data_IF_623256270633
#
_entry.id   IF_623256270633
#
_cell.length_a   1.000
_cell.length_b   1.000
_cell.length_c   1.000
_cell.angle_alpha   90.00
_cell.angle_beta   90.00
_cell.angle_gamma   90.00
#
_symmetry.space_group_name_H-M   'P 1'
#
loop_
_entity.id
_entity.type
_entity.pdbx_description
1 polymer ?
#
# COMPACT_ATOMS: atom_id res chain seq x y z
N UNK A 1 -22.48 12.58 10.67
CA UNK A 1 -22.21 12.08 9.17
C UNK A 1 -20.96 12.99 9.15
N UNK A 2 -20.08 12.93 8.04
CA UNK A 2 -18.73 13.63 8.19
C UNK A 2 -18.98 14.12 6.27
N UNK A 3 -19.44 15.31 6.43
CA UNK A 3 -19.41 16.07 4.97
C UNK A 3 -18.07 16.11 4.49
N UNK A 4 -18.20 15.29 3.09
CA UNK A 4 -16.89 15.67 2.23
C UNK A 4 -17.02 16.38 1.87
N UNK A 5 -15.91 17.23 1.45
CA UNK A 5 -15.92 18.32 0.95
C UNK A 5 -15.69 17.72 -0.56
N UNK A 6 -15.94 18.42 -1.87
CA UNK A 6 -15.50 18.20 -3.36
C UNK A 6 -13.84 17.45 -3.16
N UNK A 7 -13.41 18.40 -3.01
CA UNK A 7 -11.77 18.02 -2.93
C UNK A 7 -11.36 16.83 -2.43
N UNK A 8 -12.04 16.57 -1.33
CA UNK A 8 -11.69 15.39 -0.62
C UNK A 8 -12.12 14.47 -1.54
N UNK A 9 -13.24 13.93 -1.88
CA UNK A 9 -14.10 13.22 -2.65
C UNK A 9 -13.20 12.57 -3.92
N UNK A 10 -12.45 13.85 -4.89
CA UNK A 10 -11.59 13.74 -6.02
C UNK A 10 -10.27 12.91 -5.43
N UNK A 11 -9.72 13.60 -4.08
CA UNK A 11 -8.62 12.76 -3.61
C UNK A 11 -8.45 11.59 -3.45
N UNK A 12 -9.64 11.50 -2.50
CA UNK A 12 -9.81 10.01 -2.06
C UNK A 12 -9.51 8.95 -3.92
N UNK A 13 -10.61 9.29 -4.85
CA UNK A 13 -10.79 8.92 -6.07
C UNK A 13 -9.45 8.52 -6.80
N UNK A 14 -8.92 9.72 -6.71
CA UNK A 14 -7.41 9.62 -7.33
C UNK A 14 -6.25 8.34 -6.45
N UNK A 15 -6.67 8.30 -4.97
CA UNK A 15 -5.97 7.29 -3.97
C UNK A 15 -5.99 5.87 -4.55
N UNK A 16 -7.47 6.03 -4.80
CA UNK A 16 -8.05 4.70 -4.83
C UNK A 16 -7.77 4.06 -6.08
N UNK A 17 -7.35 4.55 -7.18
CA UNK A 17 -6.88 4.15 -8.79
C UNK A 17 -5.49 3.93 -8.23
N UNK A 18 -5.04 4.76 -7.80
CA UNK A 18 -3.77 4.18 -7.51
C UNK A 18 -3.20 3.23 -7.19
N UNK A 19 -4.19 2.93 -6.06
CA UNK A 19 -3.66 1.82 -4.93
C UNK A 19 -4.15 0.37 -5.38
N UNK A 20 -5.50 0.70 -6.31
CA UNK A 20 -6.03 -0.43 -7.41
C UNK A 20 -4.25 -0.82 -8.45
N UNK A 21 -4.03 0.45 -9.46
CA UNK A 21 -3.27 0.12 -10.09
C UNK A 21 -1.68 -0.34 -9.13
N UNK A 22 -1.80 -0.30 -8.44
CA UNK A 22 -0.42 -0.93 -7.80
C UNK A 22 -0.84 -2.16 -7.11
N UNK A 23 -1.65 -2.76 -6.79
CA UNK A 23 -1.95 -4.19 -6.62
C UNK A 23 -2.24 -5.03 -7.92
N UNK A 24 -2.89 -4.23 -9.08
CA UNK A 24 -2.64 -5.20 -10.39
C UNK A 24 -1.60 -5.12 -10.26
N UNK A 25 -0.13 -3.94 -10.56
CA UNK A 25 1.14 -4.96 -11.12
C UNK A 25 2.06 -5.48 -9.95
N UNK A 26 1.30 -5.64 -8.55
CA UNK A 26 1.69 -6.43 -7.73
C UNK A 26 1.34 -8.03 -8.13
N UNK A 27 0.17 -8.15 -8.53
CA UNK A 27 -0.39 -9.68 -9.20
C UNK A 27 0.16 -9.60 -10.64
N UNK A 28 0.70 -8.96 -11.54
CA UNK A 28 1.46 -9.20 -12.39
C UNK A 28 2.53 -9.79 -12.17
N UNK A 29 3.34 -9.33 -11.10
CA UNK A 29 4.99 -9.74 -10.62
C UNK A 29 4.35 -10.85 -10.41
N UNK A 30 3.89 -11.21 -9.12
CA UNK A 30 3.38 -12.66 -8.70
C UNK A 30 3.59 -13.43 -10.05
N UNK A 31 2.27 -13.43 -10.65
CA UNK A 31 2.31 -14.33 -11.96
C UNK A 31 3.62 -14.53 -12.78
N UNK A 32 4.73 -13.32 -13.17
CA UNK A 32 5.81 -13.94 -13.53
C UNK A 32 7.11 -14.30 -12.99
N UNK A 33 6.88 -14.10 -11.59
CA UNK A 33 7.69 -15.05 -10.59
C UNK A 33 7.55 -16.34 -10.30
N UNK A 34 5.70 -16.84 -10.94
CA UNK A 34 5.09 -18.31 -11.00
C UNK A 34 5.87 -18.81 -11.78
N UNK A 35 5.49 -18.04 -13.14
CA UNK A 35 5.74 -19.01 -14.43
C UNK A 35 7.27 -18.77 -14.39
N UNK A 36 8.17 -18.13 -13.87
CA UNK A 36 9.58 -18.28 -13.86
C UNK A 36 9.92 -19.21 -12.37
N UNK A 37 9.23 -19.99 -11.85
CA UNK A 37 9.24 -20.82 -10.66
C UNK A 37 10.72 -21.45 -10.44
N UNK A 38 10.39 -22.14 -11.83
CA UNK A 38 11.45 -23.10 -11.59
C UNK A 38 13.29 -22.55 -12.35
N UNK A 39 13.20 -21.24 -12.67
CA UNK A 39 14.74 -20.83 -12.76
C UNK A 39 15.40 -19.86 -11.10
N UNK A 40 14.13 -19.29 -10.43
CA UNK A 40 14.34 -18.78 -9.56
C UNK A 40 14.27 -19.67 -8.00
N UNK A 41 13.93 -20.93 -8.35
CA UNK A 41 14.54 -22.67 -7.60
C UNK A 41 16.12 -22.80 -7.85
N UNK A 42 16.49 -22.38 -8.97
CA UNK A 42 18.19 -22.76 -8.71
C UNK A 42 18.51 -21.21 -8.49
N UNK A 43 18.00 -20.32 -8.50
CA UNK A 43 18.42 -19.10 -7.86
C UNK A 43 19.12 -18.99 -6.41
N UNK A 44 17.71 -19.86 -5.70
CA UNK A 44 17.98 -20.39 -4.13
C UNK A 44 18.39 -21.29 -3.83
N UNK A 45 19.16 -22.11 -4.96
CA UNK A 45 20.06 -23.31 -4.57
C UNK A 45 21.60 -22.79 -4.72
N UNK A 46 21.87 -21.80 -5.45
CA UNK A 46 23.17 -21.63 -6.38
C UNK A 46 23.83 -19.86 -5.12
N UNK A 47 22.41 -19.27 -4.28
CA UNK A 47 22.88 -18.53 -3.89
C UNK A 47 22.71 -18.64 -1.80
N UNK A 48 22.37 -20.07 -1.76
CA UNK A 48 22.37 -20.85 -0.35
C UNK A 48 23.13 -20.66 0.61
N UNK A 49 24.25 -20.33 0.14
CA UNK A 49 25.29 -19.29 0.94
C UNK A 49 25.07 -17.72 1.74
N UNK A 50 24.35 -17.28 0.79
CA UNK A 50 23.62 -15.96 1.08
C UNK A 50 22.49 -16.77 1.91
N UNK A 51 22.20 -15.18 2.71
CA UNK A 51 20.82 -15.55 4.14
C UNK A 51 19.54 -15.79 3.52
N UNK A 52 19.38 -14.84 2.32
CA UNK A 52 18.28 -14.56 1.81
C UNK A 52 18.14 -14.44 0.51
N UNK A 53 17.78 -14.88 -0.33
CA UNK A 53 17.80 -14.89 -2.07
C UNK A 53 16.47 -13.74 -2.51
N UNK A 54 17.11 -13.15 -3.73
CA UNK A 54 16.15 -12.39 -4.38
C UNK A 54 14.67 -12.92 -4.76
N UNK A 55 14.67 -14.16 -4.64
CA UNK A 55 12.97 -14.34 -5.37
C UNK A 55 12.40 -14.51 -3.44
N UNK A 56 13.35 -14.60 -2.49
CA UNK A 56 12.28 -14.62 -1.24
C UNK A 56 12.14 -13.20 -0.65
N UNK A 57 13.46 -12.50 -1.00
CA UNK A 57 12.62 -10.93 -0.65
C UNK A 57 11.91 -10.34 -1.62
N UNK A 58 11.83 -10.87 -2.55
CA UNK A 58 10.48 -10.77 -4.24
C UNK A 58 9.75 -10.67 -3.61
N UNK A 59 9.29 -11.81 -2.75
CA UNK A 59 7.97 -12.46 -2.29
C UNK A 59 7.32 -12.21 -0.73
N UNK A 60 8.45 -11.36 -0.14
CA UNK A 60 7.97 -10.65 1.04
C UNK A 60 7.68 -9.31 0.69
N UNK A 61 8.68 -8.45 -0.34
CA UNK A 61 8.26 -7.15 -1.05
C UNK A 61 6.88 -7.12 -1.55
N UNK A 62 6.12 -7.99 -2.10
CA UNK A 62 4.90 -8.00 -2.61
C UNK A 62 4.15 -8.42 -1.88
N UNK A 63 3.78 -8.91 -0.34
CA UNK A 63 3.37 -9.32 0.80
C UNK A 63 3.01 -7.68 1.09
N UNK A 64 4.20 -7.15 1.53
CA UNK A 64 4.49 -5.77 2.22
C UNK A 64 3.71 -4.57 1.47
N UNK A 65 3.97 -4.74 -0.26
CA UNK A 65 3.12 -3.64 -1.06
C UNK A 65 1.88 -3.54 -0.53
N UNK A 66 1.31 -4.90 -1.06
CA UNK A 66 -0.39 -5.49 -0.80
C UNK A 66 -1.25 -4.68 0.63
N UNK A 67 -0.08 -5.24 1.64
CA UNK A 67 -0.64 -4.27 2.89
C UNK A 67 -0.88 -2.82 2.99
N UNK A 68 0.62 -2.23 2.28
CA UNK A 68 0.65 -1.02 2.80
C UNK A 68 -0.43 -0.17 1.43
N UNK A 69 -0.54 -0.65 0.53
CA UNK A 69 -1.58 -0.38 -0.59
C UNK A 69 -2.96 -0.20 0.69
N UNK A 70 -3.32 -1.64 0.79
CA UNK A 70 -4.69 -1.86 1.41
C UNK A 70 -4.67 -0.70 2.72
N UNK A 71 -3.64 -0.32 3.47
CA UNK A 71 -3.80 0.39 4.54
C UNK A 71 -4.08 1.56 4.55
N UNK A 72 -3.42 1.59 3.40
CA UNK A 72 -3.65 3.57 2.62
C UNK A 72 -4.97 3.63 1.89
N UNK A 73 -5.87 2.65 1.33
CA UNK A 73 -7.25 2.94 0.99
C UNK A 73 -7.82 2.70 2.41
N UNK A 74 -7.68 1.91 3.14
CA UNK A 74 -8.58 1.63 4.54
C UNK A 74 -8.48 3.29 5.07
N UNK A 75 -7.29 3.89 5.13
CA UNK A 75 -7.33 5.23 6.05
C UNK A 75 -7.85 6.06 5.04
N UNK A 76 -7.75 6.42 3.75
CA UNK A 76 -8.55 7.26 3.32
C UNK A 76 -10.04 6.57 3.53
N UNK A 77 -10.70 5.36 3.19
CA UNK A 77 -11.81 4.95 3.12
C UNK A 77 -12.75 5.72 4.45
N UNK A 78 -11.97 5.47 5.51
CA UNK A 78 -12.32 5.53 6.83
C UNK A 78 -11.85 6.75 7.34
N UNK A 79 -11.43 7.85 6.82
CA UNK A 79 -11.58 9.55 6.84
C UNK A 79 -10.85 9.63 8.22
N UNK A 80 -9.96 8.73 8.56
CA UNK A 80 -9.19 8.64 9.80
C UNK A 80 -7.81 9.10 9.57
N UNK A 81 -7.88 10.46 10.47
CA UNK A 81 -6.39 11.54 10.10
C UNK A 81 -5.18 10.46 11.13
N UNK A 82 -5.29 9.63 11.67
CA UNK A 82 -4.52 8.80 12.30
C UNK A 82 -4.08 7.78 11.54
N UNK A 83 -4.43 7.23 11.28
CA UNK A 83 -4.04 6.25 10.29
C UNK A 83 -3.32 7.04 8.73
N UNK A 84 -3.99 7.79 8.13
CA UNK A 84 -3.17 8.55 7.23
C UNK A 84 -1.75 9.23 7.51
N UNK A 85 -1.58 9.56 8.70
CA UNK A 85 -0.27 10.31 9.68
C UNK A 85 0.52 8.67 9.55
N UNK A 86 -0.19 7.12 10.32
CA UNK A 86 0.78 6.59 10.53
C UNK A 86 1.44 6.25 8.77
N UNK A 87 0.54 5.59 7.94
CA UNK A 87 0.71 5.26 6.76
C UNK A 87 1.79 6.25 6.14
N UNK A 88 1.63 7.73 6.12
CA UNK A 88 2.63 8.43 5.34
C UNK A 88 4.06 7.99 6.14
N UNK A 89 4.18 7.97 6.85
CA UNK A 89 5.53 7.70 8.12
C UNK A 89 6.29 6.34 7.36
N UNK A 90 5.42 5.44 7.80
CA UNK A 90 5.84 3.84 7.33
C UNK A 90 5.69 4.23 5.74
N UNK A 91 5.13 4.67 5.04
CA UNK A 91 4.93 4.55 3.45
C UNK A 91 6.42 5.38 2.70
N UNK A 92 7.02 6.48 3.60
CA UNK A 92 8.10 7.01 3.39
C UNK A 92 9.53 6.19 3.81
N UNK A 93 9.44 5.93 4.80
CA UNK A 93 10.85 4.68 5.03
C UNK A 93 11.09 3.41 4.53
N UNK A 94 9.95 2.86 4.25
CA UNK A 94 9.58 1.63 3.28
C UNK A 94 9.95 2.04 1.83
N UNK A 95 9.61 2.91 1.31
CA UNK A 95 10.11 3.45 -0.23
C UNK A 95 11.31 3.64 0.02
N UNK A 96 11.97 3.98 0.71
CA UNK A 96 13.74 4.84 1.03
C UNK A 96 14.32 3.13 1.15
N UNK A 97 13.50 2.31 2.14
CA UNK A 97 13.72 1.00 1.98
C UNK A 97 13.80 0.20 0.33
N UNK A 98 12.91 0.37 -0.26
CA UNK A 98 13.10 -0.59 -1.65
C UNK A 98 13.19 0.18 -2.32
N UNK A 99 13.80 1.11 -2.54
CA UNK A 99 14.76 2.01 -3.25
C UNK A 99 16.43 1.72 -3.16
N UNK A 100 16.72 1.23 -2.02
CA UNK A 100 18.14 0.57 -1.69
C UNK A 100 18.42 -0.74 -1.98
N UNK A 101 17.18 -1.77 -2.02
CA UNK A 101 17.02 -2.93 -2.63
C UNK A 101 17.00 -2.80 -4.39
N UNK A 102 16.32 -1.97 -4.71
CA UNK A 102 16.39 -2.16 -6.53
C UNK A 102 17.62 -1.95 -6.45
N UNK A 103 18.71 -0.67 -5.70
CA UNK A 103 19.57 -0.08 -5.83
C UNK A 103 20.80 -2.05 -5.96
N UNK A 104 20.38 -2.46 -4.85
CA UNK A 104 21.48 -3.53 -4.47
C UNK A 104 21.66 -4.68 -5.62
N UNK A 105 20.21 -5.11 -5.98
CA UNK A 105 19.69 -5.99 -6.47
C UNK A 105 20.36 -5.96 -8.03
N UNK A 106 19.76 -4.71 -8.62
CA UNK A 106 20.43 -4.12 -10.29
C UNK A 106 21.82 -4.21 -10.27
N UNK A 107 23.04 -4.02 -9.06
CA UNK A 107 24.21 -4.18 -9.22
C UNK A 107 24.63 -4.73 -8.67
N UNK A 108 24.78 -5.36 -7.22
CA UNK A 108 25.77 -6.72 -6.68
C UNK A 108 25.15 -7.73 -6.67
N UNK A 109 24.10 -8.00 -6.34
CA UNK A 109 23.33 -9.30 -6.57
C UNK A 109 23.15 -9.78 -7.99
N UNK A 110 23.52 -8.98 -9.13
CA UNK A 110 23.42 -9.66 -10.39
C UNK A 110 24.38 -10.14 -11.02
N UNK A 111 25.97 -9.60 -10.40
CA UNK A 111 27.27 -9.90 -10.55
C UNK A 111 27.13 -10.94 -9.65
N UNK A 112 26.67 -11.09 -8.50
CA UNK A 112 27.06 -11.95 -7.78
C UNK A 112 26.65 -13.53 -7.92
N UNK A 113 25.16 -13.29 -8.72
CA UNK A 113 24.90 -14.41 -9.61
C UNK A 113 25.20 -15.11 -10.58
N UNK A 114 25.86 -14.16 -11.73
CA UNK A 114 26.49 -14.52 -12.62
C UNK A 114 27.60 -15.14 -12.49
N UNK A 115 28.61 -14.43 -11.10
CA UNK A 115 29.53 -15.47 -10.72
C UNK A 115 29.29 -16.92 -10.38
N UNK A 116 28.56 -17.30 -9.91
CA UNK A 116 27.97 -18.28 -9.13
C UNK A 116 27.62 -19.46 -10.49
N UNK A 117 26.53 -18.87 -11.50
CA UNK A 117 26.57 -19.76 -12.46
C UNK A 117 27.55 -19.77 -13.17
N UNK A 118 28.16 -19.02 -13.09
CA UNK A 118 30.09 -19.26 -14.21
C UNK A 118 30.54 -20.41 -13.73
N UNK A 119 30.84 -20.36 -12.10
CA UNK A 119 31.20 -21.38 -11.18
C UNK A 119 31.26 -23.05 -11.58
N UNK A 120 29.44 -22.73 -11.61
CA UNK A 120 28.76 -24.35 -11.82
C UNK A 120 28.96 -24.76 -13.33
N UNK A 121 29.90 -24.08 -14.08
CA UNK A 121 30.33 -24.61 -15.29
C UNK A 121 31.74 -25.71 -15.27
N UNK A 122 32.11 -25.32 -14.50
CA UNK A 122 33.78 -25.49 -14.17
C UNK A 122 33.70 -26.81 -13.03
N UNK A 123 32.72 -26.97 -12.33
CA UNK A 123 32.77 -28.18 -11.53
C UNK A 123 32.01 -29.04 -11.53
N UNK A 124 32.78 -30.41 -11.98
CA UNK A 124 30.82 -31.30 -11.76
C UNK A 124 30.36 -31.80 -10.55
N UNK A 125 29.63 -30.31 -10.24
CA UNK A 125 28.80 -30.43 -8.70
C UNK A 125 27.34 -30.52 -9.44
N UNK A 126 26.74 -31.25 -8.43
CA UNK A 126 25.32 -31.66 -8.84
C UNK A 126 24.83 -29.99 -9.34
N UNK A 127 25.04 -28.59 -8.53
CA UNK A 127 24.46 -27.53 -8.85
C UNK A 127 24.75 -26.71 -10.94
N UNK A 128 26.00 -27.74 -11.01
CA UNK A 128 25.62 -27.15 -13.04
C UNK A 128 24.74 -28.62 -13.64
N UNK A 129 24.35 -29.66 -13.19
CA UNK A 129 23.87 -30.21 -13.14
C UNK A 129 22.34 -30.39 -13.40
N UNK A 130 21.68 -29.02 -12.30
CA UNK A 130 20.78 -28.41 -12.23
C UNK A 130 20.28 -27.40 -13.10
N UNK A 131 21.42 -26.66 -13.59
CA UNK A 131 20.64 -25.75 -14.87
C UNK A 131 21.29 -26.43 -15.60
N UNK A 132 21.64 -27.38 -16.25
CA UNK A 132 21.91 -28.48 -17.66
C UNK A 132 20.15 -28.89 -17.55
N UNK A 133 19.81 -29.45 -16.29
CA UNK A 133 18.54 -29.93 -16.53
C UNK A 133 17.00 -29.02 -16.69
N UNK A 134 17.48 -27.82 -16.70
CA UNK A 134 16.65 -26.47 -17.10
C UNK A 134 16.55 -26.62 -18.94
N UNK A 135 17.41 -27.03 -19.57
CA UNK A 135 17.96 -26.26 -20.82
C UNK A 135 18.35 -27.78 -21.46
N UNK A 136 17.77 -28.95 -21.37
CA UNK A 136 17.80 -29.99 -22.24
C UNK A 136 18.41 -30.03 -23.40
N UNK A 137 19.34 -30.67 -24.25
CA UNK A 137 19.68 -30.62 -25.58
C UNK A 137 20.56 -29.41 -26.02
N UNK A 138 20.80 -28.77 -25.05
CA UNK A 138 21.98 -27.32 -25.11
C UNK A 138 23.42 -27.59 -24.01
N UNK A 139 24.67 -27.33 -24.47
CA UNK A 139 25.90 -27.60 -24.13
C UNK A 139 25.70 -27.14 -22.68
N UNK A 140 26.64 -27.54 -21.87
CA UNK A 140 27.01 -26.82 -20.70
C UNK A 140 26.88 -25.27 -20.31
N UNK A 141 28.19 -24.92 -21.30
CA UNK A 141 27.97 -23.42 -21.55
C UNK A 141 26.96 -22.51 -21.94
N UNK A 142 26.32 -22.83 -22.46
CA UNK A 142 25.38 -22.25 -23.53
C UNK A 142 24.25 -22.66 -22.64
N UNK A 143 23.68 -23.26 -21.69
CA UNK A 143 22.94 -23.82 -21.25
C UNK A 143 22.63 -22.55 -19.32
N UNK A 144 24.15 -22.53 -19.25
CA UNK A 144 24.50 -21.59 -17.91
C UNK A 144 24.15 -20.02 -18.63
N UNK A 145 24.82 -19.74 -19.96
CA UNK A 145 24.62 -18.72 -20.34
C UNK A 145 22.89 -18.35 -20.70
N UNK A 146 21.58 -19.28 -20.85
CA UNK A 146 20.76 -19.00 -20.71
C UNK A 146 20.15 -18.87 -19.64
N UNK A 147 20.31 -19.60 -18.58
CA UNK A 147 19.99 -19.47 -17.00
C UNK A 147 20.14 -17.75 -16.61
N UNK A 148 21.65 -17.45 -16.78
CA UNK A 148 22.09 -16.25 -16.57
C UNK A 148 21.34 -14.95 -17.45
N UNK A 149 20.80 -15.08 -18.66
CA UNK A 149 19.84 -14.50 -19.66
C UNK A 149 18.45 -14.56 -18.54
N UNK A 150 17.74 -15.77 -18.66
CA UNK A 150 16.95 -16.13 -18.27
C UNK A 150 16.43 -15.07 -16.42
N UNK A 151 17.88 -15.05 -15.66
CA UNK A 151 17.48 -14.94 -14.57
C UNK A 151 17.62 -12.90 -14.74
N UNK A 152 18.29 -12.75 -15.51
CA UNK A 152 18.71 -11.34 -15.77
C UNK A 152 17.02 -10.51 -16.14
N UNK A 153 16.51 -11.43 -17.06
CA UNK A 153 14.99 -10.70 -17.28
C UNK A 153 14.31 -10.51 -16.25
N UNK A 154 13.95 -11.65 -15.17
CA UNK A 154 13.26 -11.83 -14.06
C UNK A 154 14.11 -10.70 -13.32
N UNK A 155 15.32 -10.73 -13.00
CA UNK A 155 15.35 -9.37 -12.16
C UNK A 155 15.07 -8.22 -12.38
N UNK A 156 14.97 -7.67 -13.93
CA UNK A 156 14.57 -6.82 -14.34
C UNK A 156 13.65 -6.15 -14.35
N UNK A 157 12.21 -7.35 -14.62
CA UNK A 157 11.24 -7.28 -14.37
C UNK A 157 10.55 -6.53 -13.01
N UNK A 158 11.27 -7.40 -11.92
CA UNK A 158 10.72 -7.42 -10.75
C UNK A 158 11.36 -6.13 -10.50
N UNK A 159 12.70 -5.59 -10.66
CA UNK A 159 12.77 -4.16 -10.38
C UNK A 159 12.11 -3.22 -10.93
N UNK A 160 11.72 -3.13 -12.24
CA UNK A 160 10.97 -2.43 -13.15
C UNK A 160 9.63 -2.38 -11.92
N UNK A 161 8.80 -3.74 -11.37
CA UNK A 161 7.64 -3.19 -10.72
C UNK A 161 7.89 -2.64 -9.57
N UNK A 162 9.03 -3.04 -8.73
CA UNK A 162 9.41 -2.24 -7.50
C UNK A 162 9.34 -1.03 -7.70
N UNK A 163 9.87 -0.38 -8.71
CA UNK A 163 10.11 0.60 -9.07
C UNK A 163 8.83 1.73 -9.12
N UNK A 164 8.14 1.17 -9.92
CA UNK A 164 6.77 1.53 -10.00
C UNK A 164 5.90 1.44 -9.05
N UNK A 165 5.82 0.61 -8.49
CA UNK A 165 5.49 0.95 -6.57
C UNK A 165 6.02 1.71 -5.92
N UNK A 166 7.14 2.22 -6.06
CA UNK A 166 7.88 3.49 -5.44
C UNK A 166 7.21 4.93 -5.97
N UNK A 167 6.81 4.81 -7.09
CA UNK A 167 6.84 5.96 -7.66
C UNK A 167 4.92 5.91 -7.44
N UNK A 168 4.31 4.83 -7.48
CA UNK A 168 2.96 4.93 -6.76
C UNK A 168 2.76 5.22 -5.55
N UNK A 169 3.63 5.30 -4.98
CA UNK A 169 3.98 5.39 -3.45
C UNK A 169 4.26 6.65 -2.79
N UNK A 170 4.94 7.28 -3.94
CA UNK A 170 5.44 8.94 -3.68
C UNK A 170 3.98 9.59 -4.15
N UNK A 171 3.40 9.80 -4.92
CA UNK A 171 2.33 10.10 -5.42
C UNK A 171 0.90 9.90 -4.62
N UNK A 172 0.92 8.78 -3.60
CA UNK A 172 -0.50 8.25 -2.91
C UNK A 172 0.45 9.03 -1.23
N UNK A 173 1.54 9.34 -1.25
CA UNK A 173 2.20 9.86 -0.07
C UNK A 173 1.66 11.39 -0.14
N UNK A 174 1.85 12.35 -1.06
CA UNK A 174 1.83 13.51 -1.72
C UNK A 174 0.14 13.60 -1.84
N UNK A 175 -0.86 12.87 -2.41
CA UNK A 175 -2.14 13.07 -2.33
C UNK A 175 -2.67 13.07 -0.93
N UNK A 176 -2.15 11.95 -0.22
CA UNK A 176 -3.00 12.32 1.71
C UNK A 176 -2.42 13.26 2.29
N UNK A 177 -1.16 13.68 1.81
CA UNK A 177 -0.61 14.83 2.88
C UNK A 177 -1.63 15.93 2.05
N UNK A 178 -2.08 16.09 0.75
CA UNK A 178 -3.02 17.05 0.78
C UNK A 178 -4.16 16.99 1.08
N UNK A 179 -5.02 15.67 1.36
CA UNK A 179 -5.54 15.31 2.73
C UNK A 179 -5.86 15.81 3.85
N UNK A 180 -4.63 15.23 4.45
CA UNK A 180 -4.59 15.65 6.12
C UNK A 180 -4.82 17.07 6.05
N UNK A 181 -4.50 18.35 5.32
CA UNK A 181 -4.22 19.46 5.47
C UNK A 181 -5.96 20.01 5.33
N UNK A 182 -6.82 19.08 4.60
CA UNK A 182 -8.27 19.71 4.69
C UNK A 182 -9.10 19.39 5.58
N UNK A 183 -9.41 20.44 6.01
CA UNK A 183 -10.54 20.63 7.13
C UNK A 183 -11.58 19.63 6.66
N UNK A 184 -11.78 18.83 7.59
CA UNK A 184 -12.44 17.58 7.16
C UNK A 184 -13.91 18.36 8.47
N UNK A 185 -14.90 19.05 8.10
CA UNK A 185 -15.79 19.73 8.71
C UNK A 185 -16.79 18.26 9.54
N UNK A 186 -16.42 18.02 10.80
CA UNK A 186 -17.84 17.19 11.46
C UNK A 186 -18.53 17.78 11.23
N UNK A 187 -19.40 17.60 10.62
CA UNK A 187 -21.30 18.07 10.70
C UNK A 187 -21.65 17.41 12.43
N UNK A 188 -21.59 18.06 13.27
CA UNK A 188 -22.25 17.36 14.05
C UNK A 188 -23.88 17.31 13.73
N UNK A 189 -24.00 16.22 14.41
CA UNK A 189 -25.41 15.69 14.25
C UNK A 189 -26.61 16.44 14.59
N UNK A 190 -27.36 17.37 13.47
CA UNK A 190 -28.38 18.36 13.85
C UNK A 190 -29.13 17.74 14.82
N UNK A 191 -29.43 18.99 16.08
CA UNK A 191 -30.07 18.69 17.11
C UNK A 191 -31.51 18.18 16.60
N UNK A 192 -32.20 17.07 17.35
CA UNK A 192 -33.10 16.28 16.93
C UNK A 192 -34.18 17.28 16.91
N UNK A 193 -34.97 17.25 15.47
CA UNK A 193 -35.39 17.98 15.16
C UNK A 193 -37.12 17.52 16.01
N UNK A 194 -37.23 18.40 16.79
CA UNK A 194 -38.41 18.19 17.70
C UNK A 194 -38.96 18.95 16.93
N UNK A 195 -40.00 18.01 16.13
CA UNK A 195 -41.24 18.21 15.34
C UNK A 195 -42.59 18.51 16.72
N UNK A 196 -42.44 19.95 16.33
CA UNK A 196 -43.76 20.38 16.96
C UNK A 196 -44.83 19.38 16.32
N UNK A 197 -45.32 18.35 16.55
CA UNK A 197 -46.79 18.41 15.67
C UNK A 197 -47.45 19.50 16.28
N UNK A 198 -48.27 20.32 15.67
CA UNK A 198 -49.04 21.21 15.60
C UNK A 198 -50.32 19.83 16.11
N UNK A 199 -50.50 20.21 17.50
CA UNK A 199 -51.97 19.26 17.88
C UNK A 199 -53.23 20.20 17.29
N UNK A 200 -53.46 19.29 16.01
CA UNK A 200 -54.83 18.91 15.28
C UNK A 200 -55.68 19.09 16.36
N UNK A 201 -55.90 19.53 17.07
CA UNK A 201 -56.89 19.86 18.99
C UNK A 201 -56.47 20.59 19.48
N UNK A 202 -57.84 21.76 19.79
CA UNK A 202 -58.48 22.38 20.61
C UNK A 202 -57.38 23.96 20.73
N UNK A 203 -57.86 24.93 20.63
CA UNK A 203 -57.44 26.34 20.49
C UNK A 203 -57.27 26.69 22.33
N UNK A 204 -56.55 26.94 22.20
CA UNK A 204 -55.97 27.20 24.28
C UNK A 204 -56.26 28.82 24.40
N UNK A 205 -57.47 29.45 23.60
CA UNK A 205 -57.59 30.56 23.87
C UNK A 205 -58.30 30.83 24.97
N UNK A 206 -58.87 29.66 25.19
CA UNK A 206 -59.85 29.13 26.73
C UNK A 206 -58.79 29.54 28.00
N UNK A 207 -57.81 29.36 27.79
CA UNK A 207 -56.76 28.60 28.87
C UNK A 207 -56.07 30.40 29.28
N UNK A 208 -56.12 31.30 28.50
CA UNK A 208 -55.65 32.37 29.24
C UNK A 208 -55.71 33.18 29.65
N UNK A 209 -56.41 33.05 30.83
CA UNK A 209 -57.86 33.42 31.80
C UNK A 209 -57.56 32.94 32.95
N UNK A 210 -56.29 32.51 33.48
CA UNK A 210 -56.04 32.38 34.66
C UNK A 210 -54.55 32.18 35.04
N UNK A 211 -54.15 33.30 35.71
CA UNK A 211 -53.23 33.79 36.87
C UNK A 211 -51.76 34.32 36.13
N UNK A 212 -52.26 35.58 36.54
CA UNK A 212 -50.82 36.92 36.39
C UNK A 212 -50.15 36.29 37.87
N UNK A 213 -49.09 35.86 37.83
CA UNK A 213 -47.73 35.69 38.59
C UNK A 213 -46.70 36.97 39.02
N UNK A 214 -47.14 38.25 38.47
CA UNK A 214 -45.83 38.82 38.89
C UNK A 214 -44.74 38.29 39.87
N UNK A 215 -43.67 37.74 39.54
CA UNK A 215 -42.61 37.54 40.09
C UNK A 215 -41.35 38.96 39.78
N UNK A 216 -42.13 40.00 40.44
CA UNK A 216 -40.77 40.48 41.20
C UNK A 216 -40.19 40.38 41.93
N UNK A 217 -38.85 40.10 42.21
CA UNK A 217 -38.35 40.48 43.07
C UNK A 217 -36.49 40.14 42.67
N UNK A 218 -35.59 41.32 42.08
CA UNK A 218 -34.63 41.90 42.50
C UNK A 218 -34.18 41.86 43.85
N UNK A 219 -33.35 40.77 44.12
CA UNK A 219 -32.28 40.82 45.14
C UNK A 219 -31.20 39.70 45.05
N UNK A 220 -30.17 40.31 44.52
CA UNK A 220 -28.89 40.36 45.18
C UNK A 220 -28.38 39.15 46.17
N UNK A 221 -27.28 39.03 45.52
CA UNK A 221 -25.87 38.55 46.64
C UNK A 221 -25.12 37.82 45.31
N UNK A 222 -24.02 39.03 44.84
CA UNK A 222 -22.63 39.25 45.15
C UNK A 222 -21.84 38.08 44.97
N UNK A 223 -20.12 38.10 44.31
CA UNK A 223 -18.88 37.72 44.86
C UNK A 223 -18.60 39.38 44.69
#
# INVERSE_FOLDING_TARGET
MVKNTKSYKTCKFFVQIFTMIGIMTNIGCFCVNFYHYKILRVESKLMMAYFITHSEFGLLLLGCNLVLLIFCNCGVTSCSKVVMKIYKKVAFFYSVFLAILVAYFLTLYKVEFGSKAGEATFSGNADGGMIFSLFTGLSQNLAVKKAIDQFNYILILTNINNILIIIINFITIFMVRIVLNIKIEVVLPDPPKIKTFEHVGMSTASLKRRRIISLDNSAVIRI
#
